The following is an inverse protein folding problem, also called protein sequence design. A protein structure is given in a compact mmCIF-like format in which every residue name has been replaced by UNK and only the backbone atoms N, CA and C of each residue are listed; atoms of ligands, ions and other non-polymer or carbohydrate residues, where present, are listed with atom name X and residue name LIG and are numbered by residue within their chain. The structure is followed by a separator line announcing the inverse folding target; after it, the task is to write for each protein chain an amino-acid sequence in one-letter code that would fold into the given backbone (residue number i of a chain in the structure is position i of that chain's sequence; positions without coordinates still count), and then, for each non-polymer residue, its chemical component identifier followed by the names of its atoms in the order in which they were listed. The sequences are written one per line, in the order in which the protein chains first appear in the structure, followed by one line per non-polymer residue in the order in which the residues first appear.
data_IF_063720687286
#
_entry.id   IF_063720687286
#
_cell.length_a   1.000
_cell.length_b   1.000
_cell.length_c   1.000
_cell.angle_alpha   90.00
_cell.angle_beta   90.00
_cell.angle_gamma   90.00
#
_symmetry.space_group_name_H-M   'P 1'
#
loop_
_entity.id
_entity.type
_entity.pdbx_description
1 polymer ?
#
# COMPACT_ATOMS: atom_id res chain seq x y z
N UNK A 1 3.86 -16.68 -38.87
CA UNK A 1 3.90 -16.94 -37.02
C UNK A 1 2.78 -15.92 -36.95
N UNK A 2 2.09 -16.81 -36.04
CA UNK A 2 0.42 -16.26 -35.53
C UNK A 2 0.77 -14.92 -34.60
N UNK A 3 0.09 -13.63 -35.10
CA UNK A 3 0.29 -12.30 -34.27
C UNK A 3 -1.09 -12.47 -33.68
N UNK A 4 -1.66 -13.36 -32.71
CA UNK A 4 -2.61 -13.15 -32.20
C UNK A 4 -3.05 -14.46 -30.87
N UNK A 5 -1.83 -14.76 -29.84
CA UNK A 5 -2.06 -15.54 -29.06
C UNK A 5 -2.25 -14.36 -28.05
N UNK A 6 -3.69 -14.29 -27.50
CA UNK A 6 -3.71 -13.48 -26.24
C UNK A 6 -3.07 -14.04 -25.05
N UNK A 7 -2.21 -13.28 -24.75
CA UNK A 7 -1.58 -13.52 -23.53
C UNK A 7 -2.90 -13.44 -22.50
N UNK A 8 -3.40 -14.78 -22.26
CA UNK A 8 -4.36 -14.50 -20.85
C UNK A 8 -3.15 -14.24 -19.39
N UNK A 9 -4.06 -13.59 -18.67
CA UNK A 9 -3.43 -13.33 -17.53
C UNK A 9 -4.45 -13.87 -16.74
N UNK A 10 -3.80 -14.97 -15.86
CA UNK A 10 -4.70 -15.33 -14.80
C UNK A 10 -3.86 -14.56 -13.32
N UNK A 11 -4.96 -13.68 -12.88
CA UNK A 11 -5.06 -12.70 -11.90
C UNK A 11 -5.30 -13.41 -10.28
N UNK A 12 -5.42 -13.44 -9.32
CA UNK A 12 -5.44 -13.65 -8.29
C UNK A 12 -5.83 -12.68 -7.16
N UNK A 13 -6.87 -12.75 -6.48
CA UNK A 13 -7.19 -11.55 -5.68
C UNK A 13 -6.84 -12.15 -4.08
N UNK A 14 -6.35 -11.99 -3.03
CA UNK A 14 -6.57 -12.41 -2.25
C UNK A 14 -7.18 -11.52 -0.94
N UNK A 15 -8.16 -12.33 -0.09
CA UNK A 15 -8.39 -12.12 1.20
C UNK A 15 -8.03 -12.35 2.36
N UNK A 16 -7.76 -11.62 3.63
CA UNK A 16 -6.93 -11.57 4.50
C UNK A 16 -7.44 -11.14 5.78
N UNK A 17 -7.56 -11.05 6.88
CA UNK A 17 -7.78 -10.17 8.26
C UNK A 17 -6.62 -9.69 8.50
N UNK A 18 -6.24 -8.47 8.72
CA UNK A 18 -5.30 -7.88 8.92
C UNK A 18 -5.61 -7.55 10.30
N UNK A 19 -3.72 -8.07 11.09
CA UNK A 19 -4.05 -7.88 12.56
C UNK A 19 -2.82 -6.41 12.96
N UNK A 20 -2.72 -6.44 14.03
CA UNK A 20 -1.84 -5.06 14.58
C UNK A 20 -0.25 -5.63 14.66
N UNK A 21 -0.31 -7.16 14.01
CA UNK A 21 1.15 -7.95 14.29
C UNK A 21 1.65 -7.71 12.30
N UNK A 22 2.66 -7.37 12.32
CA UNK A 22 2.86 -6.74 10.88
C UNK A 22 4.06 -8.25 10.24
N UNK A 23 4.00 -8.87 11.38
CA UNK A 23 5.20 -10.08 10.80
C UNK A 23 3.88 -11.39 10.58
N UNK A 24 2.95 -11.30 11.52
CA UNK A 24 1.88 -12.42 11.24
C UNK A 24 1.06 -11.75 9.79
N UNK A 25 0.92 -10.91 9.71
CA UNK A 25 0.16 -10.20 8.15
C UNK A 25 1.13 -10.61 7.22
N UNK A 26 2.24 -10.36 7.14
CA UNK A 26 3.66 -10.56 5.93
C UNK A 26 3.65 -12.34 5.54
N UNK A 27 3.18 -12.95 6.73
CA UNK A 27 3.31 -14.51 7.04
C UNK A 27 2.03 -15.22 6.10
N UNK A 28 0.90 -14.44 6.70
CA UNK A 28 -0.65 -15.00 5.42
C UNK A 28 -0.28 -14.34 4.19
N UNK A 29 0.43 -12.94 4.14
CA UNK A 29 0.04 -12.46 2.90
C UNK A 29 1.00 -13.51 1.71
N UNK A 30 1.99 -14.05 2.09
CA UNK A 30 2.82 -14.84 1.70
C UNK A 30 2.59 -16.29 1.51
N UNK A 31 2.08 -16.81 2.51
CA UNK A 31 1.18 -18.09 2.72
C UNK A 31 0.24 -17.86 0.72
N UNK A 32 -0.69 -16.71 0.92
CA UNK A 32 -1.65 -16.46 -0.04
C UNK A 32 -0.92 -16.09 -1.37
N UNK A 33 -0.07 -15.22 -1.77
CA UNK A 33 0.54 -15.09 -2.77
C UNK A 33 1.36 -16.24 -3.58
N UNK A 34 1.71 -17.20 -2.86
CA UNK A 34 2.81 -18.59 -2.81
C UNK A 34 1.54 -19.55 -3.39
N UNK A 35 0.51 -19.63 -2.71
CA UNK A 35 -0.93 -20.47 -3.07
C UNK A 35 -1.39 -20.09 -4.47
N UNK A 36 -1.44 -18.70 -4.30
CA UNK A 36 -1.66 -18.08 -5.93
C UNK A 36 -1.22 -18.09 -7.18
N UNK A 37 0.66 -18.69 -6.68
CA UNK A 37 1.34 -18.71 -7.57
C UNK A 37 1.38 -19.80 -8.28
N UNK A 38 1.38 -21.12 -7.71
CA UNK A 38 1.25 -22.61 -7.30
C UNK A 38 0.17 -22.94 -7.94
N UNK A 39 -1.27 -22.46 -8.10
CA UNK A 39 -2.50 -22.16 -8.86
C UNK A 39 -2.11 -21.18 -9.81
N UNK A 40 -0.98 -21.28 -10.58
CA UNK A 40 -0.76 -20.41 -12.21
C UNK A 40 -1.12 -19.09 -12.41
N UNK A 41 -1.10 -18.45 -11.03
CA UNK A 41 -1.89 -17.17 -11.09
C UNK A 41 -0.38 -16.13 -11.63
N UNK A 42 -0.24 -15.33 -12.14
CA UNK A 42 1.15 -14.56 -13.14
C UNK A 42 0.77 -12.98 -12.56
N UNK A 43 -0.13 -12.77 -11.69
CA UNK A 43 -0.53 -11.28 -10.79
C UNK A 43 -1.40 -11.40 -9.79
N UNK A 44 -0.86 -10.78 -8.27
CA UNK A 44 -1.49 -11.04 -7.45
C UNK A 44 -1.69 -10.07 -7.00
N UNK A 45 -2.87 -9.30 -6.15
CA UNK A 45 -3.55 -8.31 -5.69
C UNK A 45 -3.92 -8.53 -3.87
N UNK A 46 -2.63 -7.67 -3.13
CA UNK A 46 -2.79 -7.82 -1.85
C UNK A 46 -3.87 -6.74 -1.33
N UNK A 47 -4.82 -6.63 -0.58
CA UNK A 47 -5.85 -5.80 0.22
C UNK A 47 -5.06 -4.49 0.60
N UNK A 48 -5.84 -3.47 0.82
CA UNK A 48 -5.53 -2.29 1.38
C UNK A 48 -5.39 -2.59 3.10
N UNK A 49 -4.35 -1.78 3.40
CA UNK A 49 -3.56 -1.98 4.99
C UNK A 49 -3.49 -3.44 5.11
N UNK A 50 -3.03 -4.41 4.05
CA UNK A 50 -2.84 -6.20 4.17
C UNK A 50 -1.81 -6.07 5.51
N UNK A 51 -0.68 -5.25 5.79
CA UNK A 51 0.14 -5.26 6.57
C UNK A 51 -0.16 -4.68 8.29
N UNK A 52 -1.07 -4.51 8.42
CA UNK A 52 -1.21 -3.57 9.56
C UNK A 52 -2.78 -2.89 9.97
N UNK A 53 -3.67 -3.43 10.96
CA UNK A 53 -5.08 -3.04 11.35
C UNK A 53 -5.08 -3.08 12.77
N UNK A 54 -5.03 -1.81 13.47
CA UNK A 54 -4.85 -2.33 14.51
C UNK A 54 -5.92 -1.24 15.13
N UNK A 55 -5.93 -0.86 16.60
CA UNK A 55 -7.37 0.08 17.57
C UNK A 55 -6.92 1.22 16.92
N UNK A 56 -5.93 2.44 17.39
CA UNK A 56 -5.77 3.69 16.99
C UNK A 56 -4.88 3.63 15.40
N UNK A 57 -5.55 4.11 14.32
CA UNK A 57 -5.21 4.88 13.31
C UNK A 57 -3.85 5.64 12.89
N UNK A 58 -3.71 5.93 14.39
CA UNK A 58 -2.39 6.99 14.38
C UNK A 58 -1.27 6.25 14.31
N UNK A 59 -1.17 4.97 14.92
CA UNK A 59 -0.17 3.92 14.71
C UNK A 59 0.38 3.57 13.75
N UNK A 60 -0.48 3.72 12.62
CA UNK A 60 -0.06 3.31 11.25
C UNK A 60 1.23 4.45 11.24
N UNK A 61 1.27 5.82 11.38
CA UNK A 61 2.21 6.32 10.92
C UNK A 61 3.77 6.02 11.34
N UNK A 62 3.43 5.28 12.42
CA UNK A 62 4.77 4.85 13.02
C UNK A 62 5.73 4.04 12.53
N UNK A 63 4.93 2.91 11.16
CA UNK A 63 5.07 1.93 10.37
C UNK A 63 5.24 2.43 8.79
N UNK A 64 5.46 3.82 8.93
CA UNK A 64 5.41 4.29 7.76
C UNK A 64 7.47 4.91 7.23
N UNK A 65 7.14 4.03 6.03
CA UNK A 65 8.76 3.69 5.42
C UNK A 65 9.43 4.78 4.50
N UNK A 66 10.76 5.29 4.52
CA UNK A 66 10.94 5.90 2.95
C UNK A 66 10.93 4.99 2.18
N UNK A 67 10.06 5.84 0.88
CA UNK A 67 10.12 5.33 -0.46
C UNK A 67 11.56 4.91 -0.84
N UNK A 68 11.42 3.68 -0.95
CA UNK A 68 12.73 2.53 -1.75
C UNK A 68 13.16 2.18 -0.62
N UNK A 69 12.74 2.13 1.02
CA UNK A 69 13.44 1.68 1.70
C UNK A 69 12.76 1.05 2.70
N UNK A 70 12.99 -0.11 3.55
CA UNK A 70 12.27 -0.36 4.67
C UNK A 70 12.02 -2.01 4.77
N UNK A 71 11.59 -2.87 5.24
CA UNK A 71 11.17 -3.84 5.61
C UNK A 71 9.70 -4.32 4.99
N UNK A 72 8.62 -3.44 5.02
CA UNK A 72 7.46 -3.52 4.15
C UNK A 72 7.80 -4.08 2.76
N UNK A 73 8.51 -2.82 1.91
CA UNK A 73 8.80 -2.62 0.87
C UNK A 73 9.91 -3.54 0.33
N UNK A 74 10.81 -4.25 1.19
CA UNK A 74 11.72 -5.16 1.32
C UNK A 74 11.05 -6.66 1.24
N UNK A 75 10.44 -6.77 1.75
CA UNK A 75 9.56 -7.83 2.08
C UNK A 75 8.26 -8.06 0.89
N UNK A 76 7.56 -6.92 0.45
CA UNK A 76 6.67 -7.12 -0.76
C UNK A 76 7.86 -7.19 -2.07
N UNK A 77 9.01 -6.62 -2.32
CA UNK A 77 9.92 -6.88 -3.38
C UNK A 77 10.38 -8.76 -3.32
N UNK A 78 10.87 -9.05 -1.88
CA UNK A 78 11.23 -10.73 -2.15
C UNK A 78 9.94 -11.55 -2.45
N UNK A 79 8.93 -11.18 -2.05
CA UNK A 79 7.75 -11.74 -1.96
C UNK A 79 7.68 -11.80 -3.80
N UNK A 80 7.60 -11.22 -4.30
CA UNK A 80 6.76 -10.70 -5.70
C UNK A 80 8.37 -11.56 -6.45
N UNK A 81 9.70 -11.59 -6.01
CA UNK A 81 10.83 -12.35 -6.80
C UNK A 81 10.42 -13.68 -6.51
N UNK A 82 10.17 -14.20 -5.30
CA UNK A 82 10.14 -15.32 -4.65
C UNK A 82 9.07 -16.76 -5.29
N UNK A 83 8.01 -15.70 -5.60
CA UNK A 83 6.77 -16.73 -5.89
C UNK A 83 6.48 -16.52 -7.99
N UNK A 84 7.55 -15.52 -8.17
CA UNK A 84 7.81 -14.83 -10.10
C UNK A 84 6.31 -14.67 -10.23
N UNK A 85 5.85 -13.29 -9.87
CA UNK A 85 4.52 -13.08 -9.98
C UNK A 85 4.81 -11.53 -10.11
N UNK A 86 3.90 -11.24 -10.84
CA UNK A 86 3.52 -9.32 -10.44
C UNK A 86 2.73 -9.21 -9.01
N UNK A 87 3.09 -8.45 -8.58
CA UNK A 87 2.61 -7.93 -6.73
C UNK A 87 1.56 -6.44 -7.15
N UNK A 88 0.88 -6.35 -6.90
CA UNK A 88 -0.27 -5.30 -6.30
C UNK A 88 -0.26 -5.05 -5.11
N UNK A 89 1.08 -4.60 -4.55
CA UNK A 89 1.23 -4.78 -2.76
C UNK A 89 0.11 -4.11 -1.95
N UNK A 90 -1.08 -4.22 -2.18
CA UNK A 90 -2.05 -3.34 -1.60
C UNK A 90 -1.57 -1.87 -0.96
N UNK A 91 -1.95 -1.61 0.24
CA UNK A 91 -1.63 -0.53 0.54
C UNK A 91 -0.37 -0.46 1.96
N UNK A 92 0.56 0.17 1.77
CA UNK A 92 1.19 0.57 2.69
C UNK A 92 1.43 1.78 3.25
N UNK A 93 1.70 2.18 4.48
CA UNK A 93 2.26 4.01 5.11
C UNK A 93 3.58 4.10 4.27
N UNK A 94 3.56 4.80 3.49
CA UNK A 94 4.99 5.63 2.98
C UNK A 94 5.09 7.24 3.43
N UNK A 95 6.33 7.44 4.18
CA UNK A 95 6.60 8.65 4.13
C UNK A 95 6.32 9.78 3.41
N UNK A 96 5.84 11.14 3.49
CA UNK A 96 6.15 12.28 2.95
C UNK A 96 7.37 12.52 1.98
N UNK A 97 7.63 12.30 0.95
CA UNK A 97 9.09 13.01 0.32
C UNK A 97 9.27 14.77 0.93
N UNK A 98 10.68 15.09 1.06
CA UNK A 98 10.48 16.48 1.42
C UNK A 98 10.28 17.65 0.39
N UNK A 99 9.88 16.91 -0.62
CA UNK A 99 9.47 17.93 -1.88
C UNK A 99 8.12 17.26 -2.42
N UNK A 100 6.84 18.33 -2.24
CA UNK A 100 5.82 17.52 -3.09
C UNK A 100 5.98 18.05 -4.21
N UNK A 101 5.12 16.79 -4.95
CA UNK A 101 5.99 16.12 -6.15
C UNK A 101 4.69 16.84 -7.05
N UNK A 102 3.92 17.76 -6.53
CA UNK A 102 2.66 18.76 -7.17
C UNK A 102 2.27 19.54 -6.24
N UNK A 103 3.32 21.02 -6.83
CA UNK A 103 3.19 22.17 -6.38
C UNK A 103 1.82 22.74 -6.86
N UNK A 104 1.18 22.20 -7.54
CA UNK A 104 0.19 23.01 -8.34
C UNK A 104 -1.42 22.10 -8.02
N UNK A 105 -1.36 20.95 -6.69
CA UNK A 105 -2.56 20.59 -6.47
C UNK A 105 -2.29 20.77 -4.98
N UNK A 106 -2.14 22.23 -4.43
CA UNK A 106 -2.31 22.36 -3.04
C UNK A 106 -3.56 23.30 -3.39
N UNK A 107 -5.08 22.07 -4.15
CA UNK A 107 -6.48 22.33 -4.15
C UNK A 107 -7.10 22.53 -2.46
N UNK A 108 -7.28 22.98 -1.06
CA UNK A 108 -7.93 22.80 -0.44
C UNK A 108 -7.39 22.54 1.14
N UNK A 109 -5.88 22.39 1.15
CA UNK A 109 -5.29 22.32 2.14
C UNK A 109 -4.10 23.55 2.43
N UNK A 110 -4.29 24.50 2.11
CA UNK A 110 -3.76 25.89 2.46
C UNK A 110 -4.52 26.30 3.81
N UNK A 111 -4.22 25.42 4.50
CA UNK A 111 -4.83 26.37 6.03
C UNK A 111 -3.41 25.53 6.76
N UNK A 112 -2.00 25.12 6.39
CA UNK A 112 -1.09 24.89 7.48
C UNK A 112 -0.86 26.15 8.72
N UNK A 113 -1.85 26.12 9.66
CA UNK A 113 -1.86 26.43 10.65
C UNK A 113 -0.62 25.86 11.81
N UNK A 114 0.09 26.45 12.13
CA UNK A 114 2.03 26.19 12.51
C UNK A 114 1.05 25.53 13.81
N UNK A 115 0.23 25.29 13.82
CA UNK A 115 0.03 24.44 15.37
C UNK A 115 -0.54 22.48 15.42
N UNK A 116 -0.16 21.95 14.56
CA UNK A 116 0.02 20.31 14.24
C UNK A 116 0.70 19.64 13.48
N UNK A 117 2.10 19.75 13.67
CA UNK A 117 3.12 19.07 13.37
C UNK A 117 2.81 17.31 13.69
N UNK A 118 1.66 16.90 13.60
CA UNK A 118 1.74 15.45 13.64
C UNK A 118 2.44 14.22 12.59
N UNK A 119 3.05 13.51 12.39
CA UNK A 119 3.30 12.91 11.41
C UNK A 119 2.31 12.24 10.49
N UNK A 120 2.96 12.35 9.48
CA UNK A 120 1.61 11.95 8.52
C UNK A 120 2.11 10.77 7.46
N UNK A 121 1.36 10.19 6.94
CA UNK A 121 1.72 9.06 5.49
C UNK A 121 1.01 9.27 4.44
N UNK A 122 1.72 8.68 3.42
CA UNK A 122 0.86 8.68 2.18
C UNK A 122 0.10 7.33 2.84
N UNK A 123 -0.71 6.48 2.11
CA UNK A 123 -1.74 5.44 1.45
C UNK A 123 -1.26 4.68 0.47
N UNK A 124 0.14 4.14 0.21
CA UNK A 124 0.54 3.63 -0.72
C UNK A 124 0.25 2.54 -1.43
N UNK A 125 0.15 2.15 -2.77
CA UNK A 125 -0.48 1.22 -3.74
C UNK A 125 1.04 1.01 -4.53
N UNK A 126 1.90 0.02 -4.28
CA UNK A 126 3.17 -0.67 -5.50
C UNK A 126 3.00 -1.85 -6.21
N UNK A 127 3.08 -1.38 -7.39
CA UNK A 127 3.37 -2.92 -8.27
C UNK A 127 4.60 -3.17 -8.56
N UNK A 128 4.76 -4.20 -8.36
CA UNK A 128 6.17 -4.99 -8.01
C UNK A 128 6.15 -5.65 -9.04
N UNK A 129 7.36 -5.89 -10.33
CA UNK A 129 7.65 -7.06 -10.98
C UNK A 129 8.03 -8.40 -10.80
N UNK A 130 8.51 -9.13 -11.73
CA UNK A 130 8.47 -10.22 -10.56
C UNK A 130 10.40 -10.45 -10.42
N UNK A 131 11.16 -9.50 -11.22
CA UNK A 131 12.53 -9.71 -10.97
C UNK A 131 12.65 -8.72 -8.69
N UNK A 132 11.44 -8.44 -8.46
CA UNK A 132 11.55 -7.36 -7.06
C UNK A 132 11.43 -6.37 -7.68
N UNK A 133 11.50 -5.42 -8.80
CA UNK A 133 11.79 -4.30 -9.10
C UNK A 133 10.09 -3.55 -9.22
N UNK A 134 10.19 -2.49 -7.65
CA UNK A 134 8.79 -1.32 -7.76
C UNK A 134 9.12 -0.56 -9.17
N UNK A 135 8.31 -0.69 -10.25
CA UNK A 135 7.69 -0.25 -11.56
C UNK A 135 6.75 0.68 -11.51
N UNK A 136 5.94 0.91 -10.43
CA UNK A 136 4.47 1.57 -10.07
C UNK A 136 4.49 1.79 -9.07
N UNK A 137 4.21 3.61 -8.62
CA UNK A 137 3.52 3.43 -7.31
C UNK A 137 2.25 4.52 -7.06
N UNK A 138 1.11 4.34 -6.44
CA UNK A 138 0.14 5.01 -6.52
C UNK A 138 -0.28 5.64 -5.03
N UNK A 139 -0.49 6.36 -4.87
CA UNK A 139 -0.64 7.25 -3.30
C UNK A 139 -2.62 7.74 -3.51
N UNK A 140 -2.94 6.94 -2.77
CA UNK A 140 -4.60 7.17 -2.55
C UNK A 140 -4.91 8.89 -2.25
N UNK A 141 -5.25 9.02 -3.40
CA UNK A 141 -5.85 10.20 -3.24
C UNK A 141 -7.57 10.99 -2.63
N UNK A 142 -8.27 10.31 -2.92
CA UNK A 142 -9.65 10.46 -2.12
C UNK A 142 -9.49 10.13 -0.57
N UNK A 143 -9.35 10.73 0.64
CA UNK A 143 -9.10 10.69 1.72
C UNK A 143 -10.56 10.84 2.53
N UNK A 144 -10.68 9.49 3.42
CA UNK A 144 -12.85 9.71 3.75
C UNK A 144 -12.73 10.70 5.28
N UNK A 145 -13.62 11.50 4.60
CA UNK A 145 -14.00 12.52 6.16
C UNK A 145 -15.33 12.14 6.54
N UNK A 146 -16.05 12.53 7.87
CA UNK A 146 -17.07 12.36 8.35
C UNK A 146 -17.51 13.17 9.66
N UNK A 147 -18.41 14.28 9.38
CA UNK A 147 -18.78 14.72 10.28
C UNK A 147 -20.36 14.88 11.04
N UNK A 148 -20.71 14.23 11.77
CA UNK A 148 -22.66 14.36 12.35
C UNK A 148 -22.68 15.72 13.25
N UNK A 149 -21.35 15.98 13.93
CA UNK A 149 -21.70 16.98 15.25
C UNK A 149 -21.45 15.95 16.38
N UNK A 150 -21.37 14.92 16.70
CA UNK A 150 -21.36 13.92 17.61
C UNK A 150 -20.06 13.31 17.19
N UNK A 151 -19.94 13.02 16.32
CA UNK A 151 -19.11 11.92 15.76
C UNK A 151 -18.32 12.47 14.86
N UNK A 152 -16.87 12.48 14.79
CA UNK A 152 -15.63 13.49 13.57
C UNK A 152 -14.63 12.28 12.88
N UNK A 153 -15.26 11.74 12.56
CA UNK A 153 -13.60 10.62 11.48
C UNK A 153 -12.67 11.20 10.46
N UNK A 154 -11.78 12.27 10.11
CA UNK A 154 -11.02 12.48 8.64
C UNK A 154 -9.58 11.65 8.56
N UNK A 155 -9.62 10.45 7.94
CA UNK A 155 -8.08 9.83 7.64
C UNK A 155 -7.18 10.90 7.02
N UNK A 156 -7.46 12.18 6.96
CA UNK A 156 -6.63 13.36 6.10
C UNK A 156 -5.85 14.22 7.92
N UNK A 157 -6.18 13.68 9.26
CA UNK A 157 -5.85 13.52 10.06
C UNK A 157 -4.39 12.95 10.49
N UNK A 158 -4.06 12.03 9.48
CA UNK A 158 -2.78 10.89 9.30
C UNK A 158 -2.71 10.98 8.56
N UNK A 159 -3.04 10.70 7.14
CA UNK A 159 -2.96 10.73 6.05
C UNK A 159 -2.61 11.90 5.30
N UNK A 160 -1.98 11.85 3.77
CA UNK A 160 -1.85 13.10 2.49
C UNK A 160 -1.53 11.97 1.55
#
# INVERSE_FOLDING_TARGET
MDASAARDITAAVVQMTSTDDVAQNLGEARRWVEAAARAGATLVVLPEYFCWIGVDERDRVALAEPFGEGPLQTALASLAREAQVWLIGGTIPVRPDDVPRDADRVGANERLDECHAAPRAYNTSLLIDPDGSCVARYDKLHLFGFSDGREQHAEADTMV
#
